data_IF_977285909158
#
_entry.id   IF_977285909158
#
_cell.length_a   1.000
_cell.length_b   1.000
_cell.length_c   1.000
_cell.angle_alpha   90.00
_cell.angle_beta   90.00
_cell.angle_gamma   90.00
#
_symmetry.space_group_name_H-M   'P 1'
#
loop_
_entity.id
_entity.type
_entity.pdbx_description
1 polymer ?
#
# COMPACT_ATOMS: atom_id res chain seq x y z
N UNK A 1 9.82 -1.92 -26.23
CA UNK A 1 10.45 -2.93 -25.17
C UNK A 1 10.23 -2.26 -24.22
N UNK A 2 9.16 -2.26 -23.16
CA UNK A 2 9.30 -3.57 -22.03
C UNK A 2 7.71 -3.65 -21.44
N UNK A 3 7.31 -4.95 -21.28
CA UNK A 3 6.23 -4.75 -20.91
C UNK A 3 5.65 -3.88 -19.56
N UNK A 4 4.95 -3.04 -19.64
CA UNK A 4 4.50 -2.37 -17.81
C UNK A 4 3.86 -3.69 -17.61
N UNK A 5 4.38 -3.73 -16.51
CA UNK A 5 3.91 -5.20 -15.38
C UNK A 5 3.19 -4.28 -14.54
N UNK A 6 1.89 -4.36 -14.36
CA UNK A 6 0.00 -3.68 -14.10
C UNK A 6 1.21 -3.83 -12.77
N UNK A 7 1.92 -2.60 -12.52
CA UNK A 7 2.24 -1.88 -11.12
C UNK A 7 0.66 -0.91 -10.56
N UNK A 8 0.66 -1.15 -9.34
CA UNK A 8 -0.89 -0.30 -8.63
C UNK A 8 0.04 0.40 -7.61
N UNK A 9 -0.25 1.68 -7.92
CA UNK A 9 0.10 2.93 -7.10
C UNK A 9 -0.86 3.61 -6.14
N UNK A 10 -0.72 3.75 -5.12
CA UNK A 10 -1.27 3.86 -4.16
C UNK A 10 -0.74 5.44 -3.75
N UNK A 11 -1.28 6.53 -3.96
CA UNK A 11 -0.72 7.93 -3.16
C UNK A 11 -2.01 8.46 -2.61
N UNK A 12 -1.07 9.12 -1.14
CA UNK A 12 -2.02 9.78 0.05
C UNK A 12 -1.58 11.22 0.52
N UNK A 13 -2.49 11.87 1.66
CA UNK A 13 -1.96 13.00 1.64
C UNK A 13 -2.19 12.92 3.30
N UNK A 14 -1.49 13.21 4.20
CA UNK A 14 -1.83 13.08 5.77
C UNK A 14 -0.73 14.33 6.26
N UNK A 15 -1.06 14.31 7.45
CA UNK A 15 -0.14 15.08 8.32
C UNK A 15 0.92 14.96 8.55
N UNK A 16 2.41 16.29 8.27
CA UNK A 16 3.50 15.72 7.91
C UNK A 16 4.16 15.56 9.13
N UNK A 17 4.84 14.02 9.44
CA UNK A 17 5.07 13.44 10.70
C UNK A 17 4.30 12.39 11.05
N UNK A 18 3.36 12.59 10.35
CA UNK A 18 2.16 10.85 11.12
C UNK A 18 3.18 9.87 10.64
N UNK A 19 3.06 8.60 11.20
CA UNK A 19 3.46 7.56 10.67
C UNK A 19 2.15 6.94 9.98
N UNK A 20 2.35 6.13 8.93
CA UNK A 20 1.78 5.21 7.82
C UNK A 20 2.10 3.99 7.39
N UNK A 21 0.94 2.84 7.40
CA UNK A 21 1.40 1.43 6.73
C UNK A 21 0.40 0.95 6.23
N UNK A 22 1.22 0.68 4.91
CA UNK A 22 0.49 0.37 3.87
C UNK A 22 0.59 -1.17 4.00
N UNK A 23 -0.96 -2.04 4.35
CA UNK A 23 -1.03 -3.24 4.34
C UNK A 23 -1.50 -3.79 3.03
N UNK A 24 -1.31 -4.84 2.71
CA UNK A 24 -2.11 -5.36 1.62
C UNK A 24 -2.62 -7.26 1.96
N UNK A 25 -3.88 -7.26 1.60
CA UNK A 25 -4.22 -8.92 2.05
C UNK A 25 -4.85 -9.03 0.26
N UNK A 26 -5.08 -10.57 0.54
CA UNK A 26 -5.88 -11.31 -0.61
C UNK A 26 -7.47 -11.21 -0.84
N UNK A 27 -7.62 -11.04 0.53
CA UNK A 27 -9.47 -11.10 1.01
C UNK A 27 -9.43 -9.96 2.01
N UNK A 28 -10.29 -9.41 1.36
CA UNK A 28 -11.39 -8.43 2.45
C UNK A 28 -11.66 -8.70 3.78
N UNK A 29 -12.06 -9.89 4.05
CA UNK A 29 -12.88 -10.63 4.92
C UNK A 29 -11.55 -10.67 6.02
N UNK A 30 -10.42 -10.69 5.77
CA UNK A 30 -9.06 -11.12 6.72
C UNK A 30 -8.88 -9.98 7.76
N UNK A 31 -9.14 -10.48 9.13
CA UNK A 31 -8.77 -9.44 9.90
C UNK A 31 -7.68 -8.62 9.79
N UNK A 32 -7.35 -7.56 9.94
CA UNK A 32 -6.31 -6.62 9.57
C UNK A 32 -4.98 -6.86 10.35
N UNK A 33 -4.78 -7.69 11.56
CA UNK A 33 -3.53 -9.02 12.02
C UNK A 33 -2.73 -9.57 11.04
N UNK A 34 -3.73 -10.09 9.98
CA UNK A 34 -3.55 -11.27 9.02
C UNK A 34 -3.14 -9.95 7.90
N UNK A 35 -3.32 -8.87 7.66
CA UNK A 35 -2.83 -8.35 6.14
C UNK A 35 -1.50 -8.23 6.66
N UNK A 36 -0.54 -8.27 5.34
CA UNK A 36 0.94 -8.14 5.29
C UNK A 36 1.32 -6.81 5.03
N UNK A 37 2.29 -6.15 5.93
CA UNK A 37 2.95 -5.00 5.49
C UNK A 37 3.59 -4.77 4.86
N UNK A 38 3.22 -3.98 3.73
CA UNK A 38 3.98 -4.25 1.94
C UNK A 38 5.38 -2.84 2.72
N UNK A 39 4.69 -1.55 3.40
CA UNK A 39 5.54 -0.43 3.56
C UNK A 39 5.23 -0.08 4.89
N UNK A 40 6.11 0.58 5.28
CA UNK A 40 5.97 1.60 7.09
C UNK A 40 6.80 2.72 6.45
N UNK A 41 6.44 4.09 6.91
CA UNK A 41 6.85 5.12 6.64
C UNK A 41 6.14 6.07 7.18
N UNK A 42 6.88 7.22 7.16
CA UNK A 42 6.24 8.88 8.12
C UNK A 42 5.84 9.36 6.33
N UNK A 43 4.98 10.17 6.34
CA UNK A 43 4.42 11.14 5.22
C UNK A 43 5.25 12.40 5.51
N UNK A 44 5.97 12.62 4.43
CA UNK A 44 6.71 13.81 4.62
C UNK A 44 6.18 14.73 3.28
N UNK A 45 6.72 15.92 3.29
CA UNK A 45 5.66 16.74 2.81
C UNK A 45 4.55 17.22 2.77
N UNK A 46 3.91 16.38 3.75
CA UNK A 46 2.14 15.92 3.85
C UNK A 46 1.74 15.03 3.16
N UNK A 47 2.58 14.33 2.34
CA UNK A 47 1.93 13.00 1.32
C UNK A 47 2.87 11.83 1.14
N UNK A 48 2.47 10.78 0.91
CA UNK A 48 3.12 9.23 0.26
C UNK A 48 2.93 9.11 -1.17
N UNK A 49 3.61 8.46 -1.43
CA UNK A 49 3.47 7.24 -2.95
C UNK A 49 4.15 6.15 -2.69
N UNK A 50 3.24 4.88 -2.34
CA UNK A 50 3.74 3.90 -2.59
C UNK A 50 3.37 3.10 -4.01
N UNK A 51 4.07 2.05 -4.49
CA UNK A 51 4.22 1.32 -5.43
C UNK A 51 4.25 -0.12 -5.10
N UNK A 52 2.84 -0.64 -5.96
CA UNK A 52 3.61 -2.47 -5.94
C UNK A 52 3.69 -3.23 -6.89
N UNK A 53 4.68 -3.20 -7.71
CA UNK A 53 5.26 -4.00 -8.74
C UNK A 53 4.69 -5.51 -8.51
N UNK A 54 4.35 -6.37 -7.75
CA UNK A 54 3.88 -7.56 -7.51
C UNK A 54 2.33 -7.77 -7.54
N UNK A 55 1.55 -6.59 -7.99
CA UNK A 55 0.42 -6.34 -8.05
C UNK A 55 -0.54 -7.54 -9.52
N UNK A 56 0.75 -7.39 -9.99
CA UNK A 56 0.90 -8.26 -11.52
C UNK A 56 -0.12 -10.08 -11.07
N UNK A 57 0.60 -9.88 -9.72
CA UNK A 57 0.89 -11.35 -9.24
C UNK A 57 -0.33 -11.98 -8.04
N UNK A 58 -0.80 -11.06 -8.35
CA UNK A 58 -2.03 -11.07 -7.21
C UNK A 58 -3.78 -10.96 -8.00
N UNK A 59 -4.20 -11.46 -8.68
CA UNK A 59 -5.42 -11.18 -9.25
C UNK A 59 -6.47 -10.51 -8.40
N UNK A 60 -6.79 -10.80 -7.21
CA UNK A 60 -7.22 -10.29 -6.23
C UNK A 60 -6.80 -9.69 -4.84
N UNK A 61 -5.92 -8.12 -4.77
CA UNK A 61 -5.09 -7.56 -3.88
C UNK A 61 -6.05 -6.62 -3.19
N UNK A 62 -6.10 -6.21 -2.08
CA UNK A 62 -6.72 -5.07 -1.52
C UNK A 62 -5.59 -4.57 -0.93
N UNK A 63 -5.55 -3.22 -0.42
CA UNK A 63 -4.91 -2.53 -0.05
C UNK A 63 -5.22 -1.46 1.08
N UNK A 64 -4.81 -1.18 2.19
CA UNK A 64 -5.18 -0.07 3.86
C UNK A 64 -4.16 -0.21 3.74
N UNK A 65 -3.94 1.84 3.55
CA UNK A 65 -3.41 2.11 4.69
C UNK A 65 -4.10 2.77 6.04
N UNK A 66 -3.35 2.24 6.93
CA UNK A 66 -3.52 2.54 8.37
C UNK A 66 -2.47 3.45 8.94
N UNK A 67 -3.09 4.99 9.62
CA UNK A 67 -2.12 5.33 10.31
C UNK A 67 -2.27 5.02 12.19
N UNK A 68 -1.02 4.81 12.46
CA UNK A 68 -1.24 4.31 14.61
C UNK A 68 -2.23 5.50 15.00
#
# INVERSE_FOLDING_TARGET
>A
MCCAGGRFILSGTGPEGAGYRILAATNLALPLSNWTPLTTGRFSGGGFKFTDAQATNHPQRFYRAVTP
#
